data_IF_448605431184
#
_entry.id   IF_448605431184
#
_cell.length_a   1.000
_cell.length_b   1.000
_cell.length_c   1.000
_cell.angle_alpha   90.00
_cell.angle_beta   90.00
_cell.angle_gamma   90.00
#
_symmetry.space_group_name_H-M   'P 1'
#
loop_
_entity.id
_entity.type
_entity.pdbx_description
1 polymer ?
#
# COMPACT_ATOMS: atom_id res chain seq x y z
N UNK A 1 -12.54 3.12 -10.21
CA UNK A 1 -11.87 2.59 -9.28
C UNK A 1 -10.42 2.51 -9.88
N UNK A 2 -10.00 2.95 -8.24
CA UNK A 2 -8.51 3.26 -7.92
C UNK A 2 -7.36 2.04 -7.58
N UNK A 3 -6.42 1.79 -7.92
CA UNK A 3 -5.18 0.89 -7.37
C UNK A 3 -4.34 1.75 -6.95
N UNK A 4 -4.14 1.77 -5.15
CA UNK A 4 -3.69 2.25 -4.51
C UNK A 4 -2.39 1.26 -4.01
N UNK A 5 -0.63 1.55 -3.95
CA UNK A 5 0.25 0.84 -2.97
C UNK A 5 1.04 1.77 -2.30
N UNK A 6 1.00 1.17 -1.19
CA UNK A 6 1.15 2.24 0.26
C UNK A 6 2.57 1.95 0.31
N UNK A 7 3.53 2.94 0.10
CA UNK A 7 5.54 2.54 0.50
C UNK A 7 4.64 3.43 1.52
N UNK A 8 5.02 2.84 2.69
CA UNK A 8 5.55 3.02 4.39
C UNK A 8 6.55 3.23 4.72
N UNK A 9 6.88 4.49 5.90
CA UNK A 9 8.24 3.97 6.24
C UNK A 9 7.56 3.62 7.92
N UNK A 10 8.66 2.27 7.56
CA UNK A 10 8.51 1.43 9.02
C UNK A 10 9.53 1.45 9.53
N UNK A 11 9.32 1.17 10.63
CA UNK A 11 10.50 0.64 11.98
C UNK A 11 11.06 -0.41 11.54
N UNK A 12 11.23 -1.30 10.08
CA UNK A 12 11.48 -2.02 10.05
C UNK A 12 12.45 -1.76 8.86
N UNK A 13 12.70 -0.66 8.13
CA UNK A 13 13.80 -0.03 7.23
C UNK A 13 14.96 0.42 8.21
N UNK A 14 16.03 -0.61 8.53
CA UNK A 14 17.39 -0.05 9.08
C UNK A 14 18.14 -1.60 8.66
N UNK A 15 19.29 -0.70 8.08
CA UNK A 15 20.16 -0.58 9.09
C UNK A 15 21.27 0.79 9.56
N UNK A 16 21.54 0.98 10.70
CA UNK A 16 21.64 2.06 11.48
C UNK A 16 22.73 2.90 11.21
N UNK A 17 23.21 3.56 10.13
CA UNK A 17 24.28 3.90 9.87
C UNK A 17 24.45 5.17 8.86
N UNK A 18 23.12 5.48 8.40
CA UNK A 18 22.97 6.37 7.00
C UNK A 18 21.83 7.58 7.42
N UNK A 19 22.23 8.98 7.61
CA UNK A 19 21.45 9.94 7.95
C UNK A 19 20.12 10.16 7.09
N UNK A 20 19.55 11.28 8.15
CA UNK A 20 17.87 11.64 7.26
C UNK A 20 17.66 11.67 5.59
N UNK A 21 18.95 11.83 5.14
CA UNK A 21 19.14 12.03 3.27
C UNK A 21 18.89 10.50 2.71
N UNK A 22 19.55 9.64 3.09
CA UNK A 22 19.67 8.16 2.89
C UNK A 22 18.21 7.48 3.25
N UNK A 23 17.66 7.89 4.42
CA UNK A 23 16.15 7.41 4.26
C UNK A 23 15.50 7.72 3.21
N UNK A 24 15.27 9.11 2.68
CA UNK A 24 14.71 9.62 1.83
C UNK A 24 15.12 8.63 0.48
N UNK A 25 16.50 8.53 -0.01
CA UNK A 25 16.59 8.44 -1.35
C UNK A 25 16.13 6.73 -0.95
N UNK A 26 16.23 5.99 -0.39
CA UNK A 26 15.71 4.50 -0.05
C UNK A 26 14.54 4.78 -0.47
N UNK A 27 12.80 5.20 0.63
CA UNK A 27 12.05 5.37 -0.02
C UNK A 27 11.23 5.80 -1.05
N UNK A 28 12.10 7.02 -1.91
CA UNK A 28 12.13 7.46 -2.95
C UNK A 28 12.50 6.40 -4.44
N UNK A 29 13.91 5.04 -4.10
CA UNK A 29 13.70 3.97 -4.77
C UNK A 29 12.70 3.11 -4.95
N UNK A 30 11.88 2.74 -3.37
CA UNK A 30 10.91 1.99 -3.51
C UNK A 30 9.86 2.17 -3.69
N UNK A 31 9.62 3.32 -3.89
CA UNK A 31 8.24 4.25 -4.53
C UNK A 31 8.55 4.01 -6.29
N UNK A 32 9.44 4.57 -6.90
CA UNK A 32 10.00 4.07 -8.07
C UNK A 32 10.02 2.75 -8.56
N UNK A 33 10.45 1.86 -8.08
CA UNK A 33 10.05 0.46 -8.07
C UNK A 33 8.65 -0.23 -7.80
N UNK A 34 8.13 0.44 -7.06
CA UNK A 34 6.20 0.46 -6.64
C UNK A 34 5.56 0.88 -7.64
N UNK A 35 5.85 2.09 -8.67
CA UNK A 35 5.11 2.51 -9.57
C UNK A 35 5.16 1.11 -11.15
N UNK A 36 6.54 1.24 -11.07
CA UNK A 36 7.13 0.29 -12.30
C UNK A 36 6.21 -0.65 -12.08
N UNK A 37 6.25 -1.69 -10.90
CA UNK A 37 5.13 -2.43 -10.94
C UNK A 37 3.89 -2.80 -10.48
N UNK A 38 3.53 -1.48 -10.60
CA UNK A 38 1.90 -0.89 -10.37
C UNK A 38 1.67 -0.88 -12.10
N UNK A 39 2.43 -0.07 -13.17
CA UNK A 39 2.24 -0.20 -14.29
C UNK A 39 2.25 -1.28 -14.88
N UNK A 40 2.92 -2.67 -14.43
CA UNK A 40 2.72 -3.98 -15.24
C UNK A 40 1.63 -4.22 -14.86
N UNK A 41 0.35 -4.31 -14.05
CA UNK A 41 -0.71 -4.80 -14.02
C UNK A 41 -1.81 -4.29 -15.21
N UNK A 42 -1.25 -2.76 -15.39
CA UNK A 42 -1.89 -2.18 -16.73
C UNK A 42 -1.02 -3.10 -18.11
N UNK A 43 0.11 -3.18 -18.08
CA UNK A 43 0.33 -3.79 -19.15
C UNK A 43 -0.01 -5.27 -19.32
N UNK A 44 -0.24 -6.30 -18.27
CA UNK A 44 -0.55 -7.05 -18.30
C UNK A 44 -2.18 -7.43 -18.38
N UNK A 45 -2.88 -6.49 -18.61
CA UNK A 45 -4.27 -6.24 -19.01
C UNK A 45 -5.08 -7.23 -17.39
N UNK A 46 -4.57 -6.73 -16.03
CA UNK A 46 -5.21 -6.69 -15.42
C UNK A 46 -5.96 -6.12 -14.80
N UNK A 47 -5.85 -4.65 -15.26
CA UNK A 47 -6.66 -3.74 -15.25
C UNK A 47 -6.56 -2.41 -16.33
N UNK A 48 -7.84 -1.88 -16.61
CA UNK A 48 -7.98 -1.38 -17.44
C UNK A 48 -7.57 0.42 -17.60
N UNK A 49 -7.42 0.70 -18.57
CA UNK A 49 -6.77 2.46 -19.25
C UNK A 49 -7.57 3.10 -18.70
N UNK A 50 -7.91 3.51 -17.85
CA UNK A 50 -8.88 4.33 -17.24
C UNK A 50 -8.71 4.09 -15.88
N UNK A 51 -7.90 3.10 -15.27
CA UNK A 51 -8.23 2.84 -14.12
C UNK A 51 -6.56 3.92 -13.48
N UNK A 52 -6.91 4.53 -12.07
CA UNK A 52 -6.08 5.22 -11.51
C UNK A 52 -4.96 4.61 -10.77
N UNK A 53 -4.02 4.69 -10.84
CA UNK A 53 -2.42 3.80 -10.71
C UNK A 53 -1.61 4.86 -9.62
N UNK A 54 -2.12 4.75 -7.97
CA UNK A 54 -0.98 5.57 -7.60
C UNK A 54 -0.10 4.81 -6.38
N UNK A 55 1.10 5.64 -6.37
CA UNK A 55 1.94 5.11 -4.89
C UNK A 55 1.94 6.35 -4.25
N UNK A 56 1.76 6.07 -3.09
CA UNK A 56 1.45 7.27 -1.58
C UNK A 56 2.43 6.31 -0.72
N UNK A 57 2.93 7.94 -0.25
CA UNK A 57 4.25 7.49 0.75
C UNK A 57 3.72 8.04 2.04
N UNK A 58 4.16 7.41 3.01
CA UNK A 58 4.24 8.48 4.68
C UNK A 58 5.01 8.06 5.19
N UNK A 59 5.75 9.19 6.48
CA UNK A 59 6.11 8.53 7.56
C UNK A 59 4.79 7.57 8.73
N UNK A 60 5.14 6.45 8.27
CA UNK A 60 3.81 5.77 8.87
C UNK A 60 2.64 5.31 8.03
N UNK A 61 1.89 4.42 8.77
CA UNK A 61 0.21 4.15 8.32
C UNK A 61 -0.87 5.48 8.00
N UNK A 62 -0.54 6.25 9.51
CA UNK A 62 -1.82 7.36 9.49
C UNK A 62 -1.63 8.25 8.33
N UNK A 63 -0.50 8.86 8.45
CA UNK A 63 0.10 9.52 7.01
C UNK A 63 0.16 9.22 6.11
N UNK A 64 0.49 7.98 5.77
CA UNK A 64 0.59 7.31 4.43
C UNK A 64 -1.24 7.37 3.74
N UNK A 65 -1.84 6.62 4.69
CA UNK A 65 -3.73 6.43 4.58
C UNK A 65 -4.03 8.06 4.14
N UNK A 66 -4.10 9.08 4.88
CA UNK A 66 -4.47 10.58 5.03
C UNK A 66 -3.54 10.81 3.08
N UNK A 67 -2.75 10.93 2.91
CA UNK A 67 -2.65 11.34 1.66
C UNK A 67 -2.28 10.43 0.35
N UNK A 68 -3.61 9.90 0.62
CA UNK A 68 -4.54 8.81 -0.51
C UNK A 68 -5.40 9.67 -1.17
N UNK A 69 -5.39 10.95 -0.87
CA UNK A 69 -6.40 11.80 -1.85
C UNK A 69 -7.76 11.26 -1.81
N UNK A 70 -8.38 10.55 -0.38
CA UNK A 70 -9.60 10.09 -0.87
C UNK A 70 -10.84 10.77 -1.17
N UNK A 71 -12.10 10.44 -1.65
CA UNK A 71 -12.92 10.94 -2.19
C UNK A 71 -14.63 10.44 -1.14
N UNK A 72 -15.12 11.40 -1.01
CA UNK A 72 -16.65 10.57 -0.21
C UNK A 72 -17.23 10.04 -1.11
N UNK A 73 -17.32 8.84 0.01
CA UNK A 73 -18.29 7.50 -0.31
C UNK A 73 -16.94 5.98 -0.93
N UNK A 74 -16.05 6.33 -0.60
CA UNK A 74 -14.84 5.46 -1.07
C UNK A 74 -14.73 4.08 -0.05
N UNK A 75 -14.38 2.94 -0.78
CA UNK A 75 -13.77 1.91 0.18
C UNK A 75 -12.12 1.57 -0.29
N UNK A 76 -11.80 1.27 0.75
CA UNK A 76 -10.75 0.51 0.89
C UNK A 76 -11.15 -1.16 0.72
N UNK A 77 -10.46 -1.65 -0.56
CA UNK A 77 -10.66 -2.87 -0.41
C UNK A 77 -9.18 -3.86 -0.45
N UNK A 78 -8.83 -4.67 0.30
CA UNK A 78 -7.76 -5.50 0.95
C UNK A 78 -7.85 -6.71 0.75
N UNK A 79 -6.63 -7.18 -0.21
CA UNK A 79 -7.06 -8.76 -0.50
C UNK A 79 -6.01 -9.37 0.62
N UNK A 80 -6.32 -10.15 1.22
CA UNK A 80 -5.35 -11.38 1.80
C UNK A 80 -4.67 -12.07 1.58
N UNK A 81 -3.67 -12.17 1.66
CA UNK A 81 -2.63 -13.31 1.25
C UNK A 81 -2.79 -15.14 1.71
N UNK A 82 -3.62 -15.58 1.77
CA UNK A 82 -3.32 -17.05 2.34
C UNK A 82 -2.39 -17.85 3.05
N UNK A 83 -2.42 -18.15 4.12
CA UNK A 83 -0.67 -18.86 4.85
C UNK A 83 -1.37 -19.90 5.05
N UNK A 84 -0.93 -20.78 3.72
CA UNK A 84 -1.50 -22.26 4.31
C UNK A 84 -3.08 -22.56 3.40
N UNK A 85 -3.17 -24.02 3.75
CA UNK A 85 -4.31 -24.51 2.70
C UNK A 85 -5.27 -23.88 3.04
N UNK A 86 -5.77 -22.98 4.59
CA UNK A 86 -6.85 -22.83 5.25
C UNK A 86 -7.53 -21.35 4.75
N UNK A 87 -8.18 -21.42 3.96
CA UNK A 87 -9.02 -19.84 3.72
C UNK A 87 -9.16 -19.11 4.71
N UNK A 88 -8.74 -17.97 5.47
CA UNK A 88 -8.73 -17.48 6.86
C UNK A 88 -8.03 -16.26 6.07
N UNK A 89 -9.02 -15.16 6.55
CA UNK A 89 -9.27 -13.97 6.35
C UNK A 89 -7.06 -13.29 7.32
N UNK A 90 -6.50 -13.48 6.65
CA UNK A 90 -5.06 -13.38 7.80
C UNK A 90 -4.70 -11.88 7.05
N UNK A 91 -5.12 -11.31 7.76
CA UNK A 91 -4.78 -9.39 8.24
C UNK A 91 -3.11 -10.01 8.73
N UNK A 92 -2.69 -9.90 7.51
CA UNK A 92 -0.62 -9.39 8.13
C UNK A 92 -0.50 -8.40 8.92
N UNK A 93 1.15 -8.88 9.33
CA UNK A 93 1.13 -7.66 10.27
C UNK A 93 1.04 -6.15 10.23
N UNK A 94 0.40 -6.02 8.73
CA UNK A 94 0.26 -4.50 8.67
C UNK A 94 -1.48 -4.25 8.22
N UNK A 95 -1.80 -5.17 8.02
CA UNK A 95 -3.87 -4.91 7.68
C UNK A 95 -4.40 -4.32 8.40
N UNK A 96 -3.95 -5.22 10.47
CA UNK A 96 -4.54 -3.94 11.22
C UNK A 96 -4.17 -2.62 11.83
N UNK A 97 -3.20 -2.50 11.18
CA UNK A 97 -3.15 -0.76 11.26
C UNK A 97 -3.69 -0.22 9.85
N UNK A 98 -3.52 -0.85 9.00
CA UNK A 98 -4.46 -0.24 7.87
C UNK A 98 -5.67 -0.31 8.42
N UNK A 99 -7.02 -0.86 8.59
CA UNK A 99 -7.75 -0.58 9.30
C UNK A 99 -8.23 0.21 10.65
N UNK A 100 -7.14 0.40 11.20
CA UNK A 100 -7.47 1.27 12.83
C UNK A 100 -7.24 2.97 12.10
N UNK A 101 -6.44 2.72 10.85
CA UNK A 101 -6.22 4.86 10.40
C UNK A 101 -6.56 4.71 8.78
N UNK A 102 -7.18 3.56 8.54
CA UNK A 102 -8.05 3.97 7.64
C UNK A 102 -9.46 4.96 7.63
N UNK A 103 -9.32 6.38 6.53
CA UNK A 103 -10.25 6.99 6.94
C UNK A 103 -11.75 6.52 6.10
N UNK A 104 -11.50 5.93 5.40
CA UNK A 104 -12.63 5.06 4.68
C UNK A 104 -13.11 3.78 5.11
N UNK A 105 -14.37 3.14 5.05
CA UNK A 105 -14.65 1.69 5.24
C UNK A 105 -13.74 1.02 4.61
N UNK A 106 -13.49 -0.15 5.70
CA UNK A 106 -12.56 -1.18 4.59
C UNK A 106 -13.17 -2.43 4.65
N UNK A 107 -13.15 -3.13 3.46
CA UNK A 107 -13.31 -4.50 3.13
C UNK A 107 -12.36 -5.79 3.15
N UNK A 108 -12.48 -6.21 3.81
CA UNK A 108 -11.08 -7.48 3.38
C UNK A 108 -11.71 -8.59 2.71
N UNK A 109 -11.59 -8.95 1.75
CA UNK A 109 -11.78 -10.18 0.48
C UNK A 109 -10.17 -11.23 0.73
N UNK A 110 -11.10 -12.55 1.48
CA UNK A 110 -10.27 -13.74 1.55
C UNK A 110 -9.42 -14.31 -0.01
N UNK A 111 -8.38 -14.55 0.18
CA UNK A 111 -7.69 -15.00 -0.84
C UNK A 111 -7.20 -16.07 -0.92
#
# INVERSE_FOLDING_TARGET
>A
MRVITFAVRGRTMYPPEVGLHAEASVLEAWAAQARELLEKLRINGVVSEDVVLQVVTGNGWAQALDAADWQDGEILALGTSPFGDVARVFLGSWSGKIIRYSPVPVLVLPG
#
